data_IF_018519047929
#
_entry.id   IF_018519047929
#
_cell.length_a   1.000
_cell.length_b   1.000
_cell.length_c   1.000
_cell.angle_alpha   90.00
_cell.angle_beta   90.00
_cell.angle_gamma   90.00
#
_symmetry.space_group_name_H-M   'P 1'
#
loop_
_entity.id
_entity.type
_entity.pdbx_description
1 polymer ?
#
# COMPACT_ATOMS: atom_id res chain seq x y z
N UNK A 1 -18.12 25.98 11.52
CA UNK A 1 -17.34 25.24 12.07
C UNK A 1 -15.99 26.03 12.32
N UNK A 2 -15.33 25.45 13.41
CA UNK A 2 -13.66 26.30 13.32
C UNK A 2 -13.02 24.58 12.74
N UNK A 3 -11.72 25.09 11.31
CA UNK A 3 -10.87 23.60 11.49
C UNK A 3 -9.82 23.54 13.02
N UNK A 4 -9.87 22.61 12.85
CA UNK A 4 -8.99 22.65 14.34
C UNK A 4 -8.00 21.73 13.79
N UNK A 5 -7.43 21.06 12.70
CA UNK A 5 -6.09 20.50 11.97
C UNK A 5 -6.49 19.88 10.31
N UNK A 6 -5.30 20.22 10.07
CA UNK A 6 -5.45 19.34 8.44
C UNK A 6 -4.45 18.32 8.85
N UNK A 7 -4.80 17.05 7.63
CA UNK A 7 -3.56 16.34 7.54
C UNK A 7 -4.07 15.81 5.99
N UNK A 8 -2.86 16.30 5.51
CA UNK A 8 -2.24 15.67 4.08
C UNK A 8 -2.05 13.91 3.56
N UNK A 9 -2.32 13.44 2.94
CA UNK A 9 -2.18 12.07 2.56
C UNK A 9 -1.90 12.38 0.78
N UNK A 10 -0.88 11.42 0.13
CA UNK A 10 -0.63 11.98 -0.96
C UNK A 10 0.03 10.41 -1.32
N UNK A 11 -0.35 9.28 -1.99
CA UNK A 11 -0.20 8.36 -2.87
C UNK A 11 0.01 8.06 -4.30
N UNK A 12 1.28 7.41 -4.55
CA UNK A 12 1.41 7.46 -5.84
C UNK A 12 2.00 6.26 -6.16
N UNK A 13 1.61 5.63 -7.34
CA UNK A 13 2.08 4.16 -7.89
C UNK A 13 2.77 4.65 -9.06
N UNK A 14 4.26 4.11 -9.59
CA UNK A 14 5.21 4.07 -10.49
C UNK A 14 5.45 2.68 -10.76
N UNK A 15 5.64 2.33 -12.46
CA UNK A 15 6.34 1.53 -13.01
C UNK A 15 7.58 1.43 -12.39
N UNK A 16 8.62 0.99 -12.24
CA UNK A 16 9.60 0.77 -11.90
C UNK A 16 11.22 1.15 -12.59
N UNK A 17 10.46 -0.22 -13.86
CA UNK A 17 11.14 -0.38 -14.95
C UNK A 17 10.00 -1.12 -15.93
N UNK A 18 9.95 -0.63 -17.09
CA UNK A 18 9.08 -1.09 -18.40
C UNK A 18 9.30 -2.69 -18.34
N UNK A 19 8.37 -3.50 -18.08
CA UNK A 19 7.85 -4.85 -18.53
C UNK A 19 8.59 -6.10 -17.33
N UNK A 20 9.06 -5.45 -15.81
CA UNK A 20 9.47 -6.58 -15.17
C UNK A 20 8.64 -6.91 -14.21
N UNK A 21 7.24 -5.67 -14.09
CA UNK A 21 6.32 -6.05 -13.37
C UNK A 21 6.43 -6.08 -11.97
N UNK A 22 7.68 -4.51 -11.54
CA UNK A 22 8.29 -4.26 -10.09
C UNK A 22 7.50 -3.33 -9.94
N UNK A 23 6.92 -2.13 -9.27
CA UNK A 23 5.85 -0.92 -9.06
C UNK A 23 6.55 0.22 -7.80
N UNK A 24 6.68 0.63 -7.56
CA UNK A 24 6.29 1.53 -6.10
C UNK A 24 5.15 2.15 -5.97
N UNK A 25 4.97 2.00 -4.90
CA UNK A 25 4.17 2.54 -3.92
C UNK A 25 4.64 3.34 -3.35
N UNK A 26 5.04 5.24 -3.44
CA UNK A 26 4.73 6.13 -2.43
C UNK A 26 3.65 6.57 -1.60
N UNK A 27 3.85 6.30 -1.08
CA UNK A 27 2.97 7.61 0.32
C UNK A 27 3.62 8.12 1.24
N UNK A 28 2.80 9.35 1.34
CA UNK A 28 3.53 10.92 2.37
C UNK A 28 2.05 11.49 2.99
N UNK A 29 2.54 11.29 4.21
CA UNK A 29 1.70 12.31 4.93
C UNK A 29 2.93 13.50 5.59
N UNK A 30 1.87 14.94 5.30
CA UNK A 30 2.21 16.00 5.86
C UNK A 30 1.01 16.87 6.85
N UNK A 31 1.04 17.00 7.98
CA UNK A 31 0.62 17.87 8.88
C UNK A 31 1.27 18.18 10.18
N UNK A 32 0.80 19.10 10.90
CA UNK A 32 1.70 19.82 12.00
C UNK A 32 2.82 19.22 12.46
N UNK A 33 2.78 17.82 13.01
CA UNK A 33 3.77 17.28 13.71
C UNK A 33 4.84 16.46 12.66
N UNK A 34 4.11 16.21 11.45
CA UNK A 34 4.71 14.94 10.93
C UNK A 34 4.99 15.27 9.39
N UNK A 35 5.93 15.31 8.78
CA UNK A 35 6.19 14.91 7.23
C UNK A 35 7.02 13.52 7.34
N UNK A 36 6.49 12.24 6.59
CA UNK A 36 6.31 11.45 6.39
C UNK A 36 6.20 10.39 5.03
N UNK A 37 7.76 10.24 4.89
CA UNK A 37 7.25 8.91 3.38
C UNK A 37 8.00 8.08 3.35
N UNK A 38 7.34 7.00 2.60
CA UNK A 38 7.09 5.27 2.70
C UNK A 38 7.17 5.37 1.67
N UNK A 39 8.11 4.28 0.74
CA UNK A 39 8.47 4.20 -0.55
C UNK A 39 8.76 2.67 -0.59
N UNK A 40 7.81 1.73 -1.13
CA UNK A 40 7.48 0.24 -1.14
C UNK A 40 8.11 0.07 -2.67
N UNK A 41 8.96 -0.70 -2.65
CA UNK A 41 8.81 -1.62 -4.53
C UNK A 41 8.22 -3.20 -4.09
N UNK A 42 7.25 -2.98 -5.36
CA UNK A 42 6.65 -4.40 -5.01
C UNK A 42 6.95 -5.12 -6.53
N UNK A 43 6.85 -6.57 -6.01
CA UNK A 43 6.74 -7.55 -7.64
C UNK A 43 5.46 -7.69 -7.21
N UNK A 44 4.96 -7.23 -8.59
CA UNK A 44 3.54 -7.89 -8.53
C UNK A 44 3.54 -9.15 -9.30
N UNK A 45 4.68 -9.84 -9.40
CA UNK A 45 4.29 -11.40 -10.13
C UNK A 45 4.31 -11.91 -9.07
N UNK A 46 4.87 -11.55 -7.74
CA UNK A 46 5.29 -13.01 -6.70
C UNK A 46 4.03 -11.99 -5.22
N UNK A 47 3.42 -10.48 -6.00
CA UNK A 47 2.91 -9.72 -4.72
C UNK A 47 3.87 -9.76 -3.23
N UNK A 48 4.99 -9.55 -3.51
CA UNK A 48 5.76 -9.34 -2.53
C UNK A 48 6.48 -7.69 -2.58
N UNK A 49 6.07 -7.58 -0.98
CA UNK A 49 7.10 -6.17 -0.67
C UNK A 49 8.89 -6.58 -1.09
N UNK A 50 10.08 -6.03 -1.66
CA UNK A 50 10.82 -6.65 -2.30
C UNK A 50 11.75 -5.31 -1.91
N UNK A 51 11.27 -3.83 -1.46
CA UNK A 51 12.23 -3.10 -0.74
C UNK A 51 11.18 -1.94 -0.27
N UNK A 52 11.74 -1.43 0.78
CA UNK A 52 10.89 -0.71 1.62
C UNK A 52 12.12 0.66 2.14
N UNK A 53 11.39 2.04 2.17
CA UNK A 53 12.41 2.87 2.31
C UNK A 53 11.06 4.01 3.73
N UNK A 54 12.07 4.13 4.43
CA UNK A 54 10.45 5.23 5.46
C UNK A 54 11.71 6.04 5.80
N UNK A 55 10.63 7.48 5.79
CA UNK A 55 11.69 8.64 5.78
C UNK A 55 10.87 9.51 6.74
N UNK A 56 11.66 9.94 7.54
CA UNK A 56 10.76 11.36 8.84
C UNK A 56 11.75 12.79 8.60
N UNK A 57 10.77 13.52 7.57
CA UNK A 57 11.36 15.05 7.51
C UNK A 57 11.48 15.82 8.91
N UNK A 58 9.78 15.71 9.14
CA UNK A 58 9.49 16.43 10.54
C UNK A 58 9.04 15.24 11.37
N UNK A 59 9.23 15.39 12.73
CA UNK A 59 9.09 14.63 13.76
C UNK A 59 8.50 15.54 14.76
N UNK A 60 7.84 15.08 16.18
CA UNK A 60 7.35 15.38 17.36
C UNK A 60 8.62 15.14 18.59
N UNK A 61 9.33 13.95 18.00
CA UNK A 61 10.50 13.36 19.09
C UNK A 61 11.56 13.12 18.58
N UNK A 62 12.85 13.00 18.37
CA UNK A 62 13.84 12.49 18.34
C UNK A 62 14.35 11.02 17.66
N UNK A 63 13.86 10.79 18.76
CA UNK A 63 13.50 9.12 19.00
C UNK A 63 12.75 8.80 17.70
N UNK A 64 11.37 9.43 17.13
CA UNK A 64 10.97 8.78 16.10
C UNK A 64 11.89 8.33 14.48
N UNK A 65 12.94 9.04 14.29
CA UNK A 65 13.78 8.72 13.54
C UNK A 65 14.19 6.86 13.98
N UNK A 66 13.96 6.31 14.61
CA UNK A 66 14.25 4.90 15.14
C UNK A 66 13.39 3.75 14.46
N UNK A 67 12.38 4.78 13.96
CA UNK A 67 11.64 3.76 13.01
C UNK A 67 11.42 3.55 12.43
N UNK A 68 12.56 4.06 11.33
CA UNK A 68 13.08 4.03 9.74
C UNK A 68 13.51 2.52 10.01
N UNK A 69 14.28 1.89 10.92
CA UNK A 69 14.34 0.59 10.98
C UNK A 69 13.28 -0.73 10.66
N UNK A 70 12.14 -0.01 10.91
CA UNK A 70 11.02 -1.26 10.56
C UNK A 70 11.23 -1.72 9.11
N UNK A 71 11.64 -0.69 8.16
CA UNK A 71 11.35 -0.69 6.72
C UNK A 71 12.14 -1.99 5.93
N UNK A 72 12.81 -2.20 7.19
CA UNK A 72 13.72 -3.75 6.14
C UNK A 72 12.66 -5.03 6.81
N UNK A 73 12.13 -4.83 7.86
CA UNK A 73 10.96 -5.92 8.34
C UNK A 73 9.79 -5.87 7.05
N UNK A 74 9.49 -4.71 6.54
CA UNK A 74 8.66 -4.75 5.65
C UNK A 74 8.34 -5.68 4.47
N UNK A 75 10.12 -5.91 3.72
CA UNK A 75 10.65 -6.69 2.90
C UNK A 75 10.39 -8.08 3.35
N UNK A 76 9.28 -8.77 2.12
CA UNK A 76 8.39 -9.78 1.82
C UNK A 76 6.96 -10.39 2.05
N UNK A 77 6.76 -8.99 3.07
CA UNK A 77 5.24 -9.40 3.58
C UNK A 77 4.66 -8.97 1.86
N UNK A 78 3.16 -9.92 2.06
CA UNK A 78 2.75 -9.98 0.56
C UNK A 78 1.34 -9.58 1.07
N UNK A 79 1.09 -8.57 -0.46
CA UNK A 79 0.30 -7.61 -0.58
C UNK A 79 -1.11 -8.33 -1.00
N UNK A 80 -1.51 -8.78 -0.20
CA UNK A 80 -3.28 -9.35 -0.19
C UNK A 80 -4.08 -9.21 0.99
N UNK A 81 -4.66 -9.66 1.26
CA UNK A 81 -6.16 -9.17 2.09
C UNK A 81 -5.51 -9.72 3.62
N UNK A 82 -4.63 -10.49 4.25
CA UNK A 82 -3.91 -10.59 5.03
C UNK A 82 -2.80 -9.21 5.03
N UNK A 83 -2.30 -8.66 4.37
CA UNK A 83 -1.24 -7.42 4.47
C UNK A 83 -1.81 -6.26 5.95
N UNK A 84 -2.53 -5.83 5.39
CA UNK A 84 -2.78 -4.85 7.07
C UNK A 84 -2.77 -5.24 8.88
N UNK A 85 -3.15 -6.77 8.58
CA UNK A 85 -2.67 -7.54 10.08
C UNK A 85 -1.13 -7.55 10.15
N UNK A 86 -0.09 -8.06 9.02
CA UNK A 86 0.95 -8.68 9.25
C UNK A 86 1.44 -7.28 8.95
N UNK A 87 1.46 -6.30 8.73
CA UNK A 87 1.80 -4.92 8.73
C UNK A 87 1.88 -4.26 10.27
N UNK A 88 0.44 -4.27 10.78
CA UNK A 88 0.19 -3.82 11.89
C UNK A 88 1.14 -4.53 13.15
N UNK A 89 1.53 -5.90 13.10
CA UNK A 89 2.61 -6.69 13.51
C UNK A 89 3.86 -5.73 13.93
N UNK A 90 4.50 -5.42 12.52
CA UNK A 90 5.48 -4.69 12.52
C UNK A 90 5.64 -3.13 12.87
N UNK A 91 4.49 -2.59 12.78
CA UNK A 91 4.46 -1.03 13.10
C UNK A 91 3.64 -0.33 13.98
N UNK A 92 3.24 -1.46 14.99
CA UNK A 92 2.36 -0.91 16.25
C UNK A 92 3.06 -1.22 16.99
N UNK A 93 3.22 -0.91 18.35
CA UNK A 93 3.66 -1.48 19.69
C UNK A 93 4.48 -0.52 20.16
N UNK A 94 5.33 -0.83 21.25
CA UNK A 94 6.43 0.26 21.69
C UNK A 94 7.60 0.87 20.88
N UNK A 95 7.71 0.11 19.51
CA UNK A 95 8.75 0.73 18.70
C UNK A 95 8.16 0.81 17.29
N UNK A 96 6.47 1.33 17.50
CA UNK A 96 6.08 1.01 16.32
C UNK A 96 5.49 2.97 15.69
N UNK A 97 5.05 2.98 14.81
CA UNK A 97 4.19 4.23 14.62
C UNK A 97 3.07 4.22 13.88
N UNK A 98 1.75 4.73 14.72
CA UNK A 98 0.46 4.42 13.42
C UNK A 98 0.13 5.37 12.13
N UNK A 99 0.97 6.52 11.84
CA UNK A 99 1.25 7.44 10.60
C UNK A 99 1.67 6.08 9.78
N UNK A 100 2.47 5.61 9.86
CA UNK A 100 3.18 4.78 8.74
C UNK A 100 2.32 3.42 8.65
N UNK A 101 1.64 2.80 9.65
CA UNK A 101 0.40 1.96 9.40
C UNK A 101 -0.43 2.22 8.67
N UNK A 102 -1.18 3.37 8.79
CA UNK A 102 -2.04 5.00 7.61
C UNK A 102 -1.37 4.68 6.72
N UNK A 103 0.18 5.32 6.49
CA UNK A 103 0.50 5.06 4.80
C UNK A 103 0.37 4.25 4.26
N UNK A 104 1.18 3.02 5.00
CA UNK A 104 1.14 1.95 4.21
C UNK A 104 -0.45 1.29 3.85
N UNK A 105 -1.28 1.27 4.66
CA UNK A 105 -3.14 0.73 4.62
C UNK A 105 -3.45 1.56 3.55
N UNK A 106 -3.08 3.11 3.18
CA UNK A 106 -3.52 3.71 2.03
C UNK A 106 -2.84 3.29 0.83
N UNK A 107 -1.33 2.90 1.39
CA UNK A 107 -1.17 2.93 -0.60
C UNK A 107 -1.06 1.19 -0.98
N UNK A 108 -0.86 0.46 0.05
CA UNK A 108 -0.16 -0.84 -0.36
C UNK A 108 -1.68 -1.89 -1.06
N UNK A 109 -2.57 -2.18 -0.21
CA UNK A 109 -4.15 -2.06 -1.25
C UNK A 109 -4.50 -1.56 -2.52
N UNK A 110 -3.98 -0.34 -2.02
CA UNK A 110 -4.71 0.42 -3.62
C UNK A 110 -3.70 0.26 -4.97
N UNK A 111 -2.86 -0.28 -4.56
CA UNK A 111 -2.08 -0.81 -6.38
C UNK A 111 -2.41 -1.82 -6.67
N UNK A 112 -3.34 -2.81 -6.42
CA UNK A 112 -3.89 -3.88 -7.51
C UNK A 112 -4.97 -3.16 -8.19
N UNK A 113 -5.24 -2.27 -7.51
CA UNK A 113 -6.54 -1.24 -8.02
C UNK A 113 -6.42 -0.48 -9.45
N UNK A 114 -4.47 -0.24 -9.72
CA UNK A 114 -4.12 0.92 -10.41
C UNK A 114 -3.38 -0.37 -11.18
N UNK A 115 -2.33 -1.19 -10.65
CA UNK A 115 -1.82 -2.47 -11.55
C UNK A 115 -2.54 -2.78 -12.55
N UNK A 116 -3.70 -3.70 -12.44
CA UNK A 116 -4.68 -4.51 -13.58
C UNK A 116 -5.11 -3.97 -14.35
N UNK A 117 -5.87 -2.81 -13.84
CA UNK A 117 -6.56 -1.24 -14.77
C UNK A 117 -5.07 -0.68 -15.64
N UNK A 118 -4.27 -0.71 -15.82
CA UNK A 118 -2.84 -0.06 -16.29
C UNK A 118 -2.24 -1.68 -17.49
N UNK A 119 -2.28 -2.65 -16.74
CA UNK A 119 -2.06 -3.28 -17.74
C UNK A 119 -3.42 -4.04 -18.58
N UNK A 120 -4.76 -3.50 -18.45
CA UNK A 120 -5.04 -3.34 -19.13
C UNK A 120 -5.38 -1.76 -20.58
N UNK A 121 -5.02 -1.12 -19.56
CA UNK A 121 -4.71 0.42 -20.73
C UNK A 121 -3.86 -0.04 -21.43
N UNK A 122 -2.33 -0.84 -21.21
CA UNK A 122 -1.55 -1.31 -21.98
C UNK A 122 -1.69 -2.17 -23.10
N UNK A 123 -3.14 -2.83 -23.43
CA UNK A 123 -3.28 -4.48 -23.78
C UNK A 123 -2.67 -5.53 -23.48
N UNK A 124 -2.01 -5.47 -22.14
CA UNK A 124 -1.50 -6.77 -21.61
C UNK A 124 -2.58 -8.14 -21.22
N UNK A 125 -3.49 -6.82 -20.73
CA UNK A 125 -4.80 -8.50 -19.59
C UNK A 125 -5.87 -7.49 -20.57
N UNK A 126 -6.81 -8.43 -20.49
CA UNK A 126 -8.32 -7.74 -21.15
C UNK A 126 -8.72 -7.79 -19.68
N UNK A 127 -10.62 -7.30 -19.92
CA UNK A 127 -10.98 -6.70 -18.29
C UNK A 127 -11.86 -8.29 -18.00
N UNK A 128 -11.68 -9.20 -18.75
CA UNK A 128 -12.48 -10.57 -17.45
C UNK A 128 -11.41 -11.37 -17.35
N UNK A 129 -10.04 -11.08 -17.71
CA UNK A 129 -8.75 -11.56 -16.90
C UNK A 129 -8.95 -10.96 -15.21
N UNK A 130 -8.47 -9.80 -15.42
CA UNK A 130 -8.53 -8.92 -13.87
C UNK A 130 -10.12 -9.38 -13.27
N UNK A 131 -11.26 -9.75 -14.02
CA UNK A 131 -12.62 -10.08 -12.99
C UNK A 131 -12.03 -11.14 -12.39
N UNK A 132 -11.66 -11.96 -13.20
CA UNK A 132 -11.28 -13.86 -13.03
C UNK A 132 -9.76 -13.65 -11.68
N UNK A 133 -9.15 -12.62 -12.02
CA UNK A 133 -7.64 -12.24 -10.51
C UNK A 133 -8.72 -11.72 -9.47
N UNK A 134 -9.38 -10.91 -9.40
CA UNK A 134 -10.18 -10.42 -7.99
C UNK A 134 -11.40 -11.66 -7.72
N UNK A 135 -12.01 -12.27 -8.80
CA UNK A 135 -13.22 -13.53 -8.07
C UNK A 135 -12.28 -14.04 -7.31
N UNK A 136 -11.21 -14.85 -8.07
CA UNK A 136 -10.23 -15.80 -6.83
C UNK A 136 -9.16 -15.11 -5.64
N UNK A 137 -8.92 -13.87 -5.46
CA UNK A 137 -8.18 -13.49 -4.77
C UNK A 137 -8.54 -12.83 -3.42
N UNK A 138 -9.92 -11.55 -4.35
CA UNK A 138 -10.34 -10.57 -3.39
C UNK A 138 -11.77 -10.65 -3.66
N UNK A 139 -12.71 -11.76 -3.72
CA UNK A 139 -13.91 -11.98 -3.70
C UNK A 139 -14.92 -11.20 -2.46
N UNK A 140 -14.25 -10.93 -1.89
CA UNK A 140 -14.68 -9.88 -0.55
C UNK A 140 -14.27 -8.77 0.20
N UNK A 141 -13.40 -8.52 -0.90
CA UNK A 141 -12.58 -7.20 -0.71
C UNK A 141 -13.31 -5.68 -0.88
N UNK A 142 -14.46 -5.82 -1.55
CA UNK A 142 -15.27 -5.02 -1.58
C UNK A 142 -16.70 -4.85 -2.45
N UNK A 143 -17.43 -4.44 -1.57
CA UNK A 143 -19.57 -4.27 -1.96
C UNK A 143 -19.22 -5.01 -3.28
N UNK A 144 -18.76 -4.25 -4.28
CA UNK A 144 -19.16 -4.59 -5.94
C UNK A 144 -18.43 -6.27 -6.05
N UNK A 145 -17.61 -7.00 -5.44
CA UNK A 145 -16.83 -7.57 -5.46
C UNK A 145 -18.28 -8.89 -4.71
N UNK A 146 -18.33 -8.42 -3.60
CA UNK A 146 -19.11 -9.05 -3.07
C UNK A 146 -20.56 -9.47 -4.19
N UNK A 147 -21.19 -8.04 -4.41
CA UNK A 147 -22.47 -8.61 -5.22
C UNK A 147 -22.54 -9.40 -6.59
N UNK A 148 -21.14 -8.78 -7.66
CA UNK A 148 -20.61 -9.23 -8.85
C UNK A 148 -20.51 -11.08 -8.52
N UNK A 149 -19.95 -11.52 -7.74
CA UNK A 149 -19.49 -12.65 -7.35
C UNK A 149 -20.19 -13.62 -6.69
N UNK A 150 -21.60 -12.78 -6.12
CA UNK A 150 -22.66 -13.83 -5.46
C UNK A 150 -23.74 -14.16 -5.90
N UNK A 151 -23.91 -13.26 -7.35
CA UNK A 151 -25.09 -14.20 -8.37
C UNK A 151 -24.58 -15.14 -9.11
N UNK A 152 -23.38 -15.59 -9.31
CA UNK A 152 -22.76 -17.18 -9.52
C UNK A 152 -22.95 -18.24 -9.45
N UNK A 153 -23.80 -18.50 -7.83
CA UNK A 153 -23.60 -19.72 -7.43
C UNK A 153 -25.38 -19.97 -7.57
#
# INVERSE_FOLDING_TARGET
MKLAAERNFKVNYYEKEEGKNLWIAESHLIDEPHDISVILEIDMDQMLIVDANIKFYRNPAKECILIEEIADRLVGLKVDHSFSQNAMKITMGPSGCPNIMTLLNISVPGILYYYYPYKIKCGEMTQEQFFEILREREKNACLAHTIIFSEEN
#
